data_IF_621603137372
#
_entry.id   IF_621603137372
#
_cell.length_a   1.000
_cell.length_b   1.000
_cell.length_c   1.000
_cell.angle_alpha   90.00
_cell.angle_beta   90.00
_cell.angle_gamma   90.00
#
_symmetry.space_group_name_H-M   'P 1'
#
loop_
_entity.id
_entity.type
_entity.pdbx_description
1 polymer ?
#
# COMPACT_ATOMS: atom_id res chain seq x y z
N UNK A 1 5.67 11.14 -5.28
CA UNK A 1 4.71 10.96 -4.65
C UNK A 1 3.33 10.51 -5.56
N UNK A 2 3.14 11.49 -6.74
CA UNK A 2 1.58 10.78 -6.97
C UNK A 2 1.24 9.54 -7.39
N UNK A 3 2.60 8.48 -7.79
CA UNK A 3 2.10 7.28 -8.27
C UNK A 3 2.16 6.53 -7.50
N UNK A 4 2.92 6.51 -6.32
CA UNK A 4 2.93 5.67 -5.23
C UNK A 4 1.86 5.80 -4.57
N UNK A 5 1.51 7.19 -4.53
CA UNK A 5 -0.21 7.01 -3.52
C UNK A 5 -1.25 6.67 -4.06
N UNK A 6 -1.52 6.72 -5.35
CA UNK A 6 -2.59 6.50 -6.17
C UNK A 6 -2.46 4.49 -5.84
N UNK A 7 -1.36 4.01 -6.12
CA UNK A 7 -1.47 2.35 -5.86
C UNK A 7 -1.72 2.39 -4.69
N UNK A 8 -0.99 2.67 -3.73
CA UNK A 8 -1.59 2.22 -2.30
C UNK A 8 -3.22 2.82 -1.95
N UNK A 9 -3.81 3.80 -2.92
CA UNK A 9 -4.83 4.41 -2.96
C UNK A 9 -5.93 2.85 -3.44
N UNK A 10 -5.39 2.14 -4.22
CA UNK A 10 -6.10 1.31 -4.82
C UNK A 10 -6.14 0.10 -4.11
N UNK A 11 -5.23 -0.29 -3.57
CA UNK A 11 -5.37 -1.64 -2.68
C UNK A 11 -5.54 -1.17 -1.58
N UNK A 12 -5.72 0.04 -0.64
CA UNK A 12 -6.50 -0.32 0.40
C UNK A 12 -7.84 0.22 -0.05
N UNK A 13 -8.34 0.65 -1.22
CA UNK A 13 -9.91 0.61 -1.44
C UNK A 13 -10.31 -0.52 -2.13
N UNK A 14 -9.63 -1.57 -2.12
CA UNK A 14 -9.49 -3.22 -2.60
C UNK A 14 -9.72 -4.18 -1.35
N UNK A 15 -9.06 -3.50 -0.34
CA UNK A 15 -8.95 -4.27 0.86
C UNK A 15 -10.27 -4.43 1.55
N UNK A 16 -10.71 -2.95 1.87
CA UNK A 16 -11.98 -1.87 2.49
C UNK A 16 -13.09 -3.26 2.25
N UNK A 17 -13.56 -2.86 0.43
CA UNK A 17 -14.51 -3.26 0.42
C UNK A 17 -14.48 -4.80 0.19
N UNK A 18 -13.70 -5.99 0.24
CA UNK A 18 -13.55 -6.67 0.40
C UNK A 18 -13.55 -7.39 1.78
N UNK A 19 -13.50 -6.99 2.96
CA UNK A 19 -13.93 -6.81 4.55
C UNK A 19 -15.55 -6.64 4.44
N UNK A 20 -15.55 -5.22 4.24
CA UNK A 20 -17.35 -4.74 4.18
C UNK A 20 -18.22 -5.50 2.98
N UNK A 21 -17.82 -6.44 2.40
CA UNK A 21 -18.65 -7.23 1.12
C UNK A 21 -18.61 -8.71 1.94
N UNK A 22 -17.56 -8.86 2.66
CA UNK A 22 -17.00 -10.59 3.17
C UNK A 22 -18.23 -10.97 4.03
N UNK A 23 -19.34 -10.10 4.81
CA UNK A 23 -20.47 -11.06 5.65
C UNK A 23 -21.48 -10.99 4.61
N UNK A 24 -21.53 -10.16 3.75
CA UNK A 24 -22.69 -10.18 3.25
C UNK A 24 -22.83 -11.15 2.13
N UNK A 25 -21.38 -11.86 1.53
CA UNK A 25 -20.98 -12.80 0.89
C UNK A 25 -20.82 -14.30 1.65
N UNK A 26 -20.40 -14.57 2.87
CA UNK A 26 -20.76 -15.75 3.88
C UNK A 26 -21.90 -15.94 4.11
N UNK A 27 -23.02 -15.03 3.98
CA UNK A 27 -24.21 -15.20 4.12
C UNK A 27 -25.29 -16.27 3.15
N UNK A 28 -25.06 -15.52 1.98
CA UNK A 28 -25.59 -16.14 0.35
C UNK A 28 -24.73 -17.41 0.35
N UNK A 29 -23.42 -17.41 0.34
CA UNK A 29 -22.36 -18.27 0.27
C UNK A 29 -23.38 -20.27 1.11
N UNK A 30 -23.64 -19.56 2.40
CA UNK A 30 -23.96 -20.54 3.24
C UNK A 30 -25.49 -21.05 2.33
N UNK A 31 -26.58 -20.04 2.01
CA UNK A 31 -27.24 -20.83 1.54
C UNK A 31 -27.34 -21.76 0.44
N UNK A 32 -25.90 -21.70 -0.27
CA UNK A 32 -25.68 -22.31 -1.83
C UNK A 32 -25.05 -23.51 -1.05
N UNK A 33 -24.33 -24.10 0.35
CA UNK A 33 -23.64 -25.04 0.83
C UNK A 33 -22.11 -25.24 0.61
N UNK A 34 -21.48 -23.48 0.36
CA UNK A 34 -20.36 -23.44 0.02
C UNK A 34 -19.25 -22.62 0.21
N UNK A 35 -19.79 -22.07 2.13
CA UNK A 35 -19.77 -20.99 2.51
C UNK A 35 -17.99 -21.16 2.95
N UNK A 36 -17.78 -22.29 3.56
CA UNK A 36 -16.38 -22.28 3.95
C UNK A 36 -15.19 -22.00 2.70
N UNK A 37 -15.45 -22.79 1.57
CA UNK A 37 -14.39 -22.47 0.17
C UNK A 37 -14.71 -21.49 -0.34
N UNK A 38 -15.98 -20.64 -0.16
CA UNK A 38 -15.80 -18.82 -0.81
C UNK A 38 -15.17 -18.02 0.52
N UNK A 39 -15.57 -18.11 1.55
CA UNK A 39 -14.42 -17.51 2.60
C UNK A 39 -13.27 -17.80 2.37
N UNK A 40 -12.68 -19.01 2.17
CA UNK A 40 -11.36 -18.83 1.80
C UNK A 40 -10.55 -18.19 0.87
N UNK A 41 -11.72 -18.14 -0.34
CA UNK A 41 -11.03 -17.75 -1.30
C UNK A 41 -11.18 -16.03 -1.53
N UNK A 42 -11.89 -15.22 -0.51
CA UNK A 42 -12.00 -14.07 0.12
C UNK A 42 -10.92 -13.50 -0.12
N UNK A 43 -10.78 -14.62 1.73
CA UNK A 43 -9.26 -14.10 2.04
C UNK A 43 -8.17 -14.20 1.28
N UNK A 44 -8.11 -15.23 0.17
CA UNK A 44 -6.75 -15.41 -0.29
C UNK A 44 -6.79 -13.80 -1.60
N UNK A 45 -7.91 -14.00 -1.68
CA UNK A 45 -8.30 -12.29 -2.86
C UNK A 45 -7.55 -11.12 -1.96
N UNK A 46 -8.02 -10.92 -0.42
CA UNK A 46 -7.64 -10.08 0.27
C UNK A 46 -6.11 -9.84 0.38
N UNK A 47 -5.61 -11.08 0.87
CA UNK A 47 -3.87 -11.06 1.08
C UNK A 47 -2.68 -10.79 -0.29
N UNK A 48 -3.80 -11.37 -1.58
CA UNK A 48 -3.20 -11.19 -2.55
C UNK A 48 -2.80 -9.47 -2.95
N UNK A 49 -3.96 -8.87 -3.28
CA UNK A 49 -4.34 -7.16 -3.26
C UNK A 49 -3.19 -6.90 -2.53
N UNK A 50 -3.55 -7.45 -1.56
CA UNK A 50 -2.40 -6.37 -0.03
C UNK A 50 -0.84 -6.55 -0.64
N UNK A 51 -0.94 -8.08 -0.78
CA UNK A 51 0.96 -8.35 -1.33
C UNK A 51 1.08 -7.73 -2.21
N UNK A 52 0.10 -7.17 -3.39
CA UNK A 52 0.61 -6.44 -4.94
C UNK A 52 1.04 -5.14 -4.31
N UNK A 53 -0.32 -4.33 -3.06
CA UNK A 53 0.10 -3.24 -2.92
C UNK A 53 1.42 -3.33 -2.33
N UNK A 54 2.06 -4.23 -1.48
CA UNK A 54 3.34 -4.34 -0.69
C UNK A 54 4.43 -4.07 -2.28
N UNK A 55 3.93 -5.02 -2.93
CA UNK A 55 5.33 -5.11 -4.07
C UNK A 55 5.68 -3.69 -4.68
N UNK A 56 4.29 -2.88 -5.21
CA UNK A 56 4.35 -1.74 -5.96
C UNK A 56 5.01 -0.73 -4.94
N UNK A 57 4.91 -0.60 -3.51
CA UNK A 57 5.29 0.23 -3.17
C UNK A 57 7.04 0.43 -2.80
N UNK A 58 7.50 -0.65 -3.13
CA UNK A 58 8.63 -1.53 -2.52
C UNK A 58 9.80 -0.88 -4.13
N UNK A 59 8.43 -1.06 -5.23
CA UNK A 59 9.25 -0.73 -6.78
C UNK A 59 9.37 1.12 -7.10
N UNK A 60 8.09 1.13 -6.48
CA UNK A 60 8.45 2.89 -6.63
C UNK A 60 9.22 3.70 -5.74
N UNK A 61 9.34 2.93 -4.75
CA UNK A 61 10.57 3.68 -3.91
C UNK A 61 11.88 3.63 -4.36
N UNK A 62 12.45 1.98 -5.21
CA UNK A 62 13.09 1.91 -5.56
C UNK A 62 13.55 2.51 -7.39
N UNK A 63 12.69 2.42 -7.76
CA UNK A 63 12.22 3.92 -8.75
C UNK A 63 12.89 5.34 -8.56
N UNK A 64 12.45 5.78 -7.72
CA UNK A 64 12.40 7.15 -7.02
C UNK A 64 13.97 7.46 -6.30
N UNK A 65 14.49 6.74 -5.69
CA UNK A 65 15.70 6.65 -5.29
C UNK A 65 16.96 6.41 -6.82
N UNK A 66 16.66 5.68 -7.60
CA UNK A 66 17.39 5.96 -8.79
C UNK A 66 17.57 6.78 -9.58
N UNK A 67 16.30 7.84 -9.76
CA UNK A 67 17.00 9.34 -10.33
C UNK A 67 17.42 10.18 -9.41
N UNK A 68 17.72 9.57 -8.15
CA UNK A 68 18.04 10.55 -7.43
C UNK A 68 19.68 10.15 -7.15
N UNK A 69 20.35 9.46 -7.79
CA UNK A 69 21.77 9.08 -7.64
C UNK A 69 22.81 9.78 -7.31
N UNK A 70 22.48 11.10 -8.18
CA UNK A 70 23.21 11.86 -8.45
C UNK A 70 23.94 12.93 -6.76
N UNK A 71 22.60 13.42 -6.44
CA UNK A 71 22.48 13.83 -5.35
C UNK A 71 23.05 12.81 -4.24
N UNK A 72 22.89 11.80 -3.86
CA UNK A 72 23.17 11.11 -2.75
C UNK A 72 24.43 11.02 -3.02
N UNK A 73 25.24 10.79 -4.00
CA UNK A 73 26.64 10.86 -4.60
C UNK A 73 27.10 11.93 -3.54
N UNK A 74 26.72 13.38 -4.28
CA UNK A 74 27.20 14.55 -3.64
C UNK A 74 27.41 14.50 -2.16
N UNK A 75 25.91 14.26 -1.22
CA UNK A 75 25.94 13.99 0.30
C UNK A 75 27.22 12.97 0.74
N UNK A 76 27.05 11.88 -0.23
CA UNK A 76 28.11 10.80 0.24
C UNK A 76 29.81 11.71 0.34
N UNK A 77 29.68 12.45 -0.62
CA UNK A 77 31.07 12.89 -1.18
C UNK A 77 31.69 13.71 -0.19
N UNK A 78 30.49 14.41 0.30
CA UNK A 78 30.63 15.74 1.92
C UNK A 78 30.69 14.74 3.07
N UNK A 79 31.03 13.71 3.12
CA UNK A 79 30.86 12.81 4.42
C UNK A 79 29.27 12.90 5.13
N UNK A 80 28.48 13.29 4.83
CA UNK A 80 26.99 12.42 5.64
C UNK A 80 26.81 11.58 5.84
N UNK A 81 26.70 11.45 7.32
CA UNK A 81 26.16 9.51 7.58
C UNK A 81 24.72 9.21 7.03
N UNK A 82 25.21 7.82 6.91
CA UNK A 82 23.83 7.10 6.08
C UNK A 82 22.33 7.30 6.71
N UNK A 83 22.53 7.39 7.74
CA UNK A 83 21.05 6.89 8.72
C UNK A 83 20.34 8.64 8.53
N UNK A 84 21.16 9.84 8.68
CA UNK A 84 20.22 10.99 7.97
C UNK A 84 19.84 11.03 6.68
N UNK A 85 20.37 10.53 5.55
CA UNK A 85 19.89 10.27 4.22
C UNK A 85 18.80 9.55 4.25
N UNK A 86 19.05 8.03 4.79
CA UNK A 86 17.96 7.35 4.67
C UNK A 86 16.65 7.58 5.52
N UNK A 87 16.82 8.45 6.30
CA UNK A 87 15.68 8.78 7.36
C UNK A 87 15.15 10.05 6.18
N UNK A 88 15.58 10.60 5.60
CA UNK A 88 14.96 11.36 5.02
C UNK A 88 14.25 10.88 3.46
N UNK A 89 14.86 9.72 2.66
CA UNK A 89 14.30 9.05 1.62
C UNK A 89 12.76 8.32 2.12
N UNK A 90 13.05 7.81 3.40
CA UNK A 90 12.05 7.23 3.62
C UNK A 90 10.39 7.70 3.59
N UNK A 91 10.51 9.40 4.13
CA UNK A 91 9.80 10.46 4.54
C UNK A 91 8.71 10.35 3.24
N UNK A 92 9.06 10.00 1.99
CA UNK A 92 8.22 10.08 0.33
C UNK A 92 7.51 9.03 0.14
N UNK A 93 8.32 7.76 0.77
CA UNK A 93 6.90 6.27 0.38
C UNK A 93 6.39 6.51 1.88
N UNK A 94 6.46 7.03 2.83
CA UNK A 94 5.55 6.91 4.22
C UNK A 94 4.62 7.58 4.10
N UNK A 95 4.59 8.83 3.38
CA UNK A 95 3.46 9.74 3.47
C UNK A 95 3.12 9.70 2.16
N UNK A 96 3.30 9.12 1.25
CA UNK A 96 2.68 8.41 0.14
C UNK A 96 1.39 7.11 0.51
N UNK A 97 1.94 6.52 1.57
CA UNK A 97 1.79 5.50 1.70
C UNK A 97 0.23 5.96 2.86
N UNK A 98 0.83 6.72 3.60
CA UNK A 98 -0.45 7.31 4.33
C UNK A 98 -1.71 7.87 3.66
N UNK A 99 -1.46 8.72 2.41
CA UNK A 99 -2.42 9.74 1.72
C UNK A 99 -2.88 8.71 1.05
N UNK A 100 -2.27 7.67 0.17
CA UNK A 100 -2.96 6.67 -0.21
C UNK A 100 -3.87 5.89 0.19
N UNK A 101 -3.41 5.18 1.92
CA UNK A 101 -4.26 4.35 2.51
C UNK A 101 -5.51 5.31 2.97
N UNK A 102 -4.85 6.79 3.47
CA UNK A 102 -6.50 7.51 4.11
C UNK A 102 -7.36 7.67 2.84
N UNK A 103 -7.12 8.05 1.74
CA UNK A 103 -7.72 8.17 0.36
C UNK A 103 -8.22 7.31 -0.25
N UNK A 104 -7.76 5.95 -0.34
CA UNK A 104 -8.29 5.01 -0.15
C UNK A 104 -9.19 4.49 0.62
N UNK A 105 -9.00 4.26 1.54
CA UNK A 105 -10.04 3.91 2.61
C UNK A 105 -11.54 4.85 2.75
N UNK A 106 -11.46 6.23 2.50
CA UNK A 106 -12.56 7.01 2.42
C UNK A 106 -13.45 6.63 1.62
N UNK A 107 -12.57 6.48 0.38
CA UNK A 107 -13.42 6.20 -1.12
C UNK A 107 -13.90 4.93 -1.01
N UNK A 108 -13.36 4.04 -0.39
CA UNK A 108 -14.02 2.35 -0.47
C UNK A 108 -14.87 2.40 0.68
N UNK A 109 -15.32 3.40 1.80
CA UNK A 109 -16.30 3.35 3.25
C UNK A 109 -17.54 4.14 2.03
N UNK A 110 -17.25 5.40 1.13
CA UNK A 110 -18.19 6.03 0.31
C UNK A 110 -18.68 5.48 -0.21
N UNK A 111 -18.04 4.35 -1.13
CA UNK A 111 -18.59 3.34 -2.31
C UNK A 111 -18.87 2.49 -1.19
N UNK A 112 -18.84 1.80 -0.89
CA UNK A 112 -20.21 0.92 0.26
C UNK A 112 -21.00 1.14 1.00
N UNK A 113 -20.88 2.43 1.38
CA UNK A 113 -22.20 3.16 1.70
C UNK A 113 -22.98 3.29 0.69
N UNK A 114 -22.86 3.76 -0.50
CA UNK A 114 -23.50 4.04 -1.93
C UNK A 114 -24.08 2.73 -2.38
N UNK A 115 -23.38 1.82 -2.24
CA UNK A 115 -23.59 0.78 -3.13
C UNK A 115 -24.86 0.04 -1.85
N UNK A 116 -24.47 -0.03 -0.83
CA UNK A 116 -25.61 -0.18 0.16
C UNK A 116 -26.82 0.33 0.14
N UNK A 117 -27.24 1.66 0.08
CA UNK A 117 -28.31 2.75 0.02
C UNK A 117 -29.07 2.39 -1.38
N UNK A 118 -27.91 2.33 -2.49
CA UNK A 118 -28.96 2.08 -4.02
C UNK A 118 -29.15 0.46 -4.01
N UNK A 119 -29.09 -0.67 -3.05
CA UNK A 119 -29.49 -1.94 -3.24
C UNK A 119 -28.71 -2.76 -4.28
N UNK A 120 -27.71 -2.29 -4.46
CA UNK A 120 -26.73 -3.26 -5.51
C UNK A 120 -26.23 -4.45 -4.87
N UNK A 121 -26.50 -4.69 -4.11
CA UNK A 121 -26.07 -5.71 -3.04
C UNK A 121 -27.22 -5.74 -2.38
N UNK A 122 -27.27 -7.40 -2.82
CA UNK A 122 -28.48 -7.92 -2.14
C UNK A 122 -28.80 -8.61 -0.85
N UNK A 123 -27.18 -8.36 -0.42
CA UNK A 123 -26.69 -9.04 1.16
C UNK A 123 -26.35 -8.20 2.29
N UNK A 124 -26.48 -7.15 1.66
CA UNK A 124 -26.08 -5.69 2.28
C UNK A 124 -24.49 -5.55 2.26
N UNK A 125 -24.32 -4.42 2.83
CA UNK A 125 -22.98 -3.94 2.63
C UNK A 125 -22.35 -3.89 4.83
N UNK A 126 -21.69 -4.43 5.09
CA UNK A 126 -21.20 -4.65 6.10
C UNK A 126 -20.33 -3.32 7.01
N UNK A 127 -21.26 -2.70 7.85
CA UNK A 127 -20.17 -1.21 7.92
C UNK A 127 -19.31 -1.69 8.79
N UNK A 128 -19.63 -2.47 9.73
CA UNK A 128 -18.22 -3.47 10.99
C UNK A 128 -17.61 -3.70 10.16
N UNK A 129 -17.53 -4.33 8.46
CA UNK A 129 -16.39 -4.50 7.85
C UNK A 129 -15.17 -3.85 7.10
N UNK A 130 -16.41 -2.95 6.87
CA UNK A 130 -15.70 -1.53 6.28
C UNK A 130 -14.72 -0.49 7.18
N UNK A 131 -15.10 -0.69 8.29
CA UNK A 131 -14.35 0.18 9.56
C UNK A 131 -13.49 -0.45 9.87
N UNK A 132 -13.67 -2.17 10.05
CA UNK A 132 -12.41 -2.96 10.01
C UNK A 132 -11.46 -3.28 8.91
N UNK A 133 -11.76 -3.44 7.79
CA UNK A 133 -10.91 -3.60 6.84
C UNK A 133 -10.36 -1.90 6.79
N UNK A 134 -10.83 -0.79 6.71
CA UNK A 134 -9.78 0.56 6.70
C UNK A 134 -9.38 0.82 7.80
N UNK A 135 -9.13 -0.05 9.07
CA UNK A 135 -8.37 0.03 9.79
C UNK A 135 -6.95 -0.92 9.46
N UNK A 136 -7.40 -1.95 8.95
CA UNK A 136 -6.52 -2.73 8.11
C UNK A 136 -4.96 -2.54 7.41
N UNK A 137 -6.01 -1.48 6.07
CA UNK A 137 -5.39 -1.09 4.79
C UNK A 137 -4.87 -0.19 5.27
N UNK A 138 -4.95 0.62 6.50
CA UNK A 138 -4.20 1.56 7.06
C UNK A 138 -3.06 1.70 7.40
N UNK A 139 -2.89 0.45 8.37
CA UNK A 139 -1.79 0.06 9.19
C UNK A 139 -0.73 -0.89 8.07
N UNK A 140 -1.72 -1.34 7.79
CA UNK A 140 -0.47 -2.83 6.77
C UNK A 140 0.01 -1.48 5.33
N UNK A 141 -0.40 -0.71 4.74
CA UNK A 141 0.05 -0.03 3.91
C UNK A 141 1.11 0.64 4.85
N UNK A 142 1.25 1.37 5.87
CA UNK A 142 2.35 2.04 6.34
C UNK A 142 3.24 1.37 6.62
N UNK A 143 3.10 0.32 7.28
CA UNK A 143 4.29 -0.74 7.81
C UNK A 143 4.79 -1.56 6.70
N UNK A 144 3.86 -1.61 5.21
CA UNK A 144 4.61 -2.39 4.44
C UNK A 144 5.43 -1.40 3.30
N UNK A 145 5.03 -0.12 3.71
CA UNK A 145 5.39 1.00 2.81
C UNK A 145 7.19 1.26 3.96
N UNK A 146 7.44 1.25 5.12
CA UNK A 146 8.59 1.50 6.24
C UNK A 146 9.12 0.13 5.74
N UNK A 147 8.55 -1.33 5.83
CA UNK A 147 9.48 -2.43 5.42
C UNK A 147 10.01 -2.74 4.58
N UNK A 148 9.14 -2.56 3.51
CA UNK A 148 9.81 -2.21 2.21
C UNK A 148 10.99 -1.32 1.41
N UNK A 149 10.74 -0.20 1.93
CA UNK A 149 11.32 0.93 1.63
C UNK A 149 13.07 0.75 2.25
N UNK A 150 12.88 0.68 3.33
CA UNK A 150 14.22 -0.11 4.47
C UNK A 150 15.44 -0.17 3.05
N UNK A 151 15.23 -1.40 3.03
CA UNK A 151 16.45 -2.23 1.91
C UNK A 151 16.84 -1.13 0.96
N UNK A 152 16.17 -0.73 -0.33
CA UNK A 152 16.65 0.17 -0.84
C UNK A 152 16.91 1.66 -1.00
N UNK A 153 16.24 2.05 0.23
CA UNK A 153 16.87 3.47 0.04
C UNK A 153 18.35 3.25 1.46
N UNK A 154 18.42 2.13 1.90
CA UNK A 154 19.87 1.88 2.62
C UNK A 154 20.76 1.57 1.07
N UNK A 155 20.28 0.52 0.31
CA UNK A 155 21.22 0.19 -0.77
C UNK A 155 21.68 1.46 -1.44
N UNK A 156 20.86 2.52 -1.79
CA UNK A 156 20.97 3.60 -2.24
C UNK A 156 22.31 4.60 -1.48
N UNK A 157 22.18 4.76 0.03
CA UNK A 157 22.87 5.52 0.83
C UNK A 157 23.96 4.79 0.76
N UNK A 158 24.27 3.75 0.23
CA UNK A 158 25.44 3.05 0.51
C UNK A 158 26.19 2.98 -0.49
N UNK A 159 25.77 3.46 -1.62
CA UNK A 159 26.44 3.55 -2.77
C UNK A 159 28.05 4.43 -2.90
N UNK A 160 29.08 4.08 -3.48
CA UNK A 160 30.10 4.58 -3.63
C UNK A 160 29.98 6.18 -4.64
N UNK A 161 30.57 7.42 -3.89
CA UNK A 161 30.43 8.68 -4.56
C UNK A 161 30.96 8.71 -6.44
N UNK A 162 31.78 7.61 -6.56
CA UNK A 162 32.78 7.68 -7.82
C UNK A 162 31.90 6.88 -8.61
N UNK A 163 30.97 5.98 -8.00
CA UNK A 163 29.88 5.31 -9.24
C UNK A 163 28.86 6.29 -9.76
N UNK A 164 28.30 6.94 -8.75
CA UNK A 164 27.11 8.04 -8.71
C UNK A 164 27.58 9.00 -9.88
N UNK A 165 28.85 9.61 -9.71
CA UNK A 165 29.10 10.54 -10.44
C UNK A 165 29.47 10.61 -11.56
N UNK A 166 29.91 8.88 -11.87
CA UNK A 166 30.68 8.96 -13.27
C UNK A 166 29.39 7.73 -13.87
N UNK A 167 28.08 7.28 -14.01
CA UNK A 167 27.41 7.02 -14.51
C UNK A 167 26.11 7.50 -14.47
N UNK A 168 26.49 9.03 -14.55
CA UNK A 168 25.35 9.76 -15.37
C UNK A 168 25.84 10.61 -16.80
N UNK A 169 26.06 9.58 -17.75
CA UNK A 169 26.43 9.95 -19.51
C UNK A 169 24.97 9.23 -20.01
#
# INVERSE_FOLDING_TARGET
MVLPAITTATGAFLVVLVFGLSAGIRVQSASLGHADEIARAVVLIAVTVLLVGVAEVAVATTRTVAHRTRELGVLAANGVPRAPVVAALLVEPVVAAVVGALAGAVLAVATGIVLGMIGVVATGVSYGGLALGAAIAIVVSILAAVATSILPTWKAASRPPIHSLASGG
#
